data_IF_296194425848
#
_entry.id   IF_296194425848
#
_cell.length_a   1.000
_cell.length_b   1.000
_cell.length_c   1.000
_cell.angle_alpha   90.00
_cell.angle_beta   90.00
_cell.angle_gamma   90.00
#
_symmetry.space_group_name_H-M   'P 1'
#
loop_
_entity.id
_entity.type
_entity.pdbx_description
1 polymer ?
#
# COMPACT_ATOMS: atom_id res chain seq x y z
N UNK A 1 41.08 0.12 -20.05
CA UNK A 1 39.86 -0.68 -19.68
C UNK A 1 39.54 -0.94 -21.46
N UNK A 2 39.41 -2.20 -21.92
CA UNK A 2 38.38 -2.38 -22.96
C UNK A 2 37.33 -2.34 -22.90
N UNK A 3 36.46 -2.06 -24.12
CA UNK A 3 35.12 -1.24 -24.30
C UNK A 3 34.42 -2.71 -23.97
N UNK A 4 34.81 -3.84 -24.26
CA UNK A 4 34.16 -5.04 -24.03
C UNK A 4 34.01 -5.16 -22.85
N UNK A 5 35.21 -5.59 -21.94
CA UNK A 5 35.17 -5.55 -20.27
C UNK A 5 34.30 -4.24 -20.12
N UNK A 6 34.62 -3.70 -20.36
CA UNK A 6 33.85 -2.19 -19.38
C UNK A 6 32.13 -2.55 -19.85
N UNK A 7 31.82 -3.52 -20.61
CA UNK A 7 29.96 -3.21 -21.43
C UNK A 7 29.29 -4.29 -20.39
N UNK A 8 30.86 -6.00 -20.85
CA UNK A 8 30.70 -6.87 -19.46
C UNK A 8 30.36 -6.78 -18.09
N UNK A 9 31.21 -5.70 -18.21
CA UNK A 9 31.15 -5.45 -16.49
C UNK A 9 29.66 -4.29 -16.05
N UNK A 10 29.42 -3.51 -16.58
CA UNK A 10 27.86 -2.52 -16.32
C UNK A 10 26.98 -3.96 -16.50
N UNK A 11 26.97 -4.93 -17.47
CA UNK A 11 25.53 -5.80 -17.76
C UNK A 11 25.29 -6.51 -16.64
N UNK A 12 26.40 -7.02 -16.00
CA UNK A 12 26.43 -7.97 -14.77
C UNK A 12 26.26 -7.24 -13.45
N UNK A 13 26.71 -5.97 -13.34
CA UNK A 13 26.32 -4.83 -12.21
C UNK A 13 24.61 -4.74 -12.35
N UNK A 14 24.07 -4.62 -13.62
CA UNK A 14 22.71 -4.78 -14.00
C UNK A 14 21.85 -5.51 -13.59
N UNK A 15 22.21 -6.92 -13.69
CA UNK A 15 21.85 -7.88 -13.38
C UNK A 15 21.81 -8.37 -12.27
N UNK A 16 23.00 -8.25 -11.31
CA UNK A 16 22.61 -8.31 -9.84
C UNK A 16 22.02 -6.99 -9.34
N UNK A 17 21.68 -6.00 -9.77
CA UNK A 17 20.74 -5.07 -9.62
C UNK A 17 18.95 -5.12 -9.74
N UNK A 18 18.91 -6.30 -10.53
CA UNK A 18 18.01 -6.84 -11.02
C UNK A 18 17.53 -8.18 -10.33
N UNK A 19 18.46 -8.89 -9.31
CA UNK A 19 18.29 -9.55 -8.48
C UNK A 19 17.75 -9.22 -7.08
N UNK A 20 18.01 -7.88 -6.74
CA UNK A 20 17.88 -7.27 -5.55
C UNK A 20 16.53 -7.65 -4.66
N UNK A 21 16.38 -8.11 -3.71
CA UNK A 21 14.92 -7.70 -2.75
C UNK A 21 14.09 -6.24 -3.04
N UNK A 22 12.90 -6.86 -3.57
CA UNK A 22 11.98 -5.45 -3.19
C UNK A 22 11.35 -5.48 -1.71
N UNK A 23 11.69 -4.43 -1.00
CA UNK A 23 11.28 -4.61 0.08
C UNK A 23 8.92 -4.46 0.39
N UNK A 24 9.21 -5.47 1.52
CA UNK A 24 7.30 -5.56 1.53
C UNK A 24 6.94 -4.75 2.69
N UNK A 25 5.58 -4.26 2.13
CA UNK A 25 4.93 -2.90 3.00
C UNK A 25 3.36 -3.91 3.02
N UNK A 26 3.80 -3.96 4.24
CA UNK A 26 2.10 -5.32 4.91
C UNK A 26 1.52 -3.93 5.28
N UNK A 27 0.37 -3.70 4.34
CA UNK A 27 -0.84 -2.44 5.05
C UNK A 27 -1.96 -3.41 5.53
N UNK A 28 -1.85 -2.86 6.72
CA UNK A 28 -3.40 -3.14 7.70
C UNK A 28 -4.42 -1.92 7.67
N UNK A 29 -5.76 -2.14 7.63
CA UNK A 29 -6.45 -1.59 7.87
C UNK A 29 -6.45 0.06 7.91
N UNK A 30 -6.39 0.90 7.12
CA UNK A 30 -6.26 2.72 7.70
C UNK A 30 -7.11 3.57 6.66
N UNK A 31 -7.07 4.64 7.22
CA UNK A 31 -7.93 5.66 6.75
C UNK A 31 -6.53 7.16 6.15
N UNK A 32 -7.13 7.66 5.08
CA UNK A 32 -6.73 8.75 4.82
C UNK A 32 -7.36 9.96 5.15
N UNK A 33 -7.31 10.86 4.89
CA UNK A 33 -8.54 12.30 5.24
C UNK A 33 -8.07 13.62 4.60
N UNK A 34 -8.82 13.93 3.84
CA UNK A 34 -8.83 15.61 3.66
C UNK A 34 -8.79 16.12 5.05
N UNK A 35 -8.66 17.96 4.59
CA UNK A 35 -9.00 18.54 5.47
C UNK A 35 -10.09 19.06 6.42
N UNK A 36 -11.28 19.08 5.58
CA UNK A 36 -12.28 19.18 6.37
C UNK A 36 -13.10 17.84 6.78
N UNK A 37 -13.01 16.61 6.87
CA UNK A 37 -12.98 15.84 7.38
C UNK A 37 -12.40 15.54 8.59
N UNK A 38 -11.08 15.84 8.57
CA UNK A 38 -10.68 15.75 9.94
C UNK A 38 -10.78 16.88 10.68
N UNK A 39 -11.18 17.65 10.55
CA UNK A 39 -11.11 18.94 11.40
C UNK A 39 -12.49 18.53 12.01
N UNK A 40 -13.56 17.82 11.13
CA UNK A 40 -14.94 17.57 11.65
C UNK A 40 -14.48 16.35 12.89
N UNK A 41 -13.64 15.28 12.70
CA UNK A 41 -13.18 14.26 13.33
C UNK A 41 -12.39 14.73 14.84
N UNK A 42 -11.77 15.92 14.55
CA UNK A 42 -10.52 15.84 15.35
C UNK A 42 -10.48 17.51 15.80
N UNK A 43 -12.10 18.21 16.08
CA UNK A 43 -11.94 19.80 16.10
C UNK A 43 -10.68 20.07 17.13
N UNK A 44 -9.58 20.88 17.14
CA UNK A 44 -8.81 21.61 17.59
C UNK A 44 -7.28 20.64 18.13
N UNK A 45 -8.05 19.69 17.46
CA UNK A 45 -6.69 18.72 17.78
C UNK A 45 -5.32 18.26 16.09
N UNK A 46 -4.42 19.08 16.39
CA UNK A 46 -3.36 18.75 15.20
C UNK A 46 -3.14 17.29 15.03
N UNK A 47 -2.98 17.26 13.39
CA UNK A 47 -2.38 15.71 13.12
C UNK A 47 -0.91 15.69 13.74
N UNK A 48 -0.70 14.08 14.17
CA UNK A 48 0.51 14.10 15.50
C UNK A 48 1.22 12.86 14.76
N UNK A 49 2.12 12.64 13.80
CA UNK A 49 3.08 12.15 13.81
C UNK A 49 3.40 11.08 14.84
N UNK A 50 3.27 9.61 14.67
CA UNK A 50 3.92 8.55 15.29
C UNK A 50 4.59 7.74 14.86
N UNK A 51 4.96 7.08 13.43
CA UNK A 51 5.73 6.72 13.40
C UNK A 51 6.06 7.10 11.42
N UNK A 52 7.09 7.31 11.05
CA UNK A 52 7.03 7.41 9.30
C UNK A 52 7.12 5.97 9.02
N UNK A 53 6.61 6.41 7.60
CA UNK A 53 6.83 4.58 6.58
C UNK A 53 7.59 5.02 5.63
N UNK A 54 7.92 3.94 5.02
CA UNK A 54 9.40 4.12 3.97
C UNK A 54 8.93 4.66 2.31
N UNK A 55 7.26 5.04 2.46
CA UNK A 55 7.47 6.09 1.23
C UNK A 55 7.10 7.52 1.70
N UNK A 56 8.21 8.19 0.95
CA UNK A 56 8.63 9.46 1.34
C UNK A 56 7.49 9.94 1.95
N UNK A 57 7.65 11.13 3.23
CA UNK A 57 6.88 12.10 4.17
C UNK A 57 5.52 11.22 4.29
N UNK A 58 5.25 10.20 3.66
CA UNK A 58 4.00 9.58 4.62
C UNK A 58 4.37 8.91 6.43
N UNK A 59 3.55 9.08 7.20
CA UNK A 59 3.79 8.64 8.42
C UNK A 59 2.22 7.68 9.04
N UNK A 60 2.30 7.04 9.72
CA UNK A 60 0.97 6.82 10.71
C UNK A 60 1.06 8.04 11.60
N UNK A 61 -0.16 8.15 11.60
CA UNK A 61 -0.19 9.37 12.93
C UNK A 61 -0.74 8.81 14.30
N UNK A 62 -0.87 9.83 15.06
CA UNK A 62 -1.38 9.03 16.96
C UNK A 62 -2.63 9.07 16.85
N UNK A 63 -3.40 9.68 15.52
CA UNK A 63 -4.87 9.14 15.53
C UNK A 63 -5.53 8.33 14.71
N UNK A 64 -6.72 8.05 15.44
CA UNK A 64 -7.29 6.46 14.87
C UNK A 64 -8.80 6.87 15.20
N UNK A 65 -9.30 5.98 14.13
CA UNK A 65 -10.98 6.06 14.31
C UNK A 65 -11.71 4.82 14.33
N UNK A 66 -12.90 4.71 14.95
CA UNK A 66 -13.70 3.34 14.10
C UNK A 66 -14.71 3.70 12.85
N UNK A 67 -14.33 2.42 12.44
CA UNK A 67 -15.27 2.00 11.14
C UNK A 67 -16.70 1.50 11.78
N UNK A 68 -17.46 2.14 11.25
CA UNK A 68 -19.21 1.52 11.30
C UNK A 68 -19.53 0.96 10.35
N UNK A 69 -19.99 -0.10 9.85
CA UNK A 69 -20.88 -0.97 8.89
C UNK A 69 -22.01 -1.59 9.44
N UNK A 70 -22.71 -2.05 8.41
CA UNK A 70 -23.75 -2.33 8.76
C UNK A 70 -23.80 -3.22 9.33
N UNK A 71 -23.14 -4.70 9.42
CA UNK A 71 -22.58 -5.58 10.25
C UNK A 71 -21.77 -5.40 11.60
N UNK A 72 -20.89 -4.73 11.31
CA UNK A 72 -20.13 -4.44 12.04
C UNK A 72 -19.53 -2.96 12.49
N UNK A 73 -18.46 -3.11 13.55
CA UNK A 73 -17.24 -2.01 13.40
C UNK A 73 -15.70 -2.44 13.59
N UNK A 74 -14.55 -1.50 13.15
CA UNK A 74 -13.21 -2.05 13.24
C UNK A 74 -13.13 -0.72 14.02
N UNK A 75 -12.16 -1.52 15.19
CA UNK A 75 -11.77 0.28 16.02
C UNK A 75 -10.18 -0.02 15.80
N UNK A 76 -9.47 1.47 16.22
CA UNK A 76 -8.47 1.75 16.15
C UNK A 76 -7.80 1.53 14.77
N UNK A 77 -8.64 2.34 13.72
CA UNK A 77 -8.28 2.22 12.34
C UNK A 77 -6.75 3.55 12.62
N UNK A 78 -6.09 3.21 12.21
CA UNK A 78 -4.62 4.04 12.28
C UNK A 78 -5.05 5.03 10.86
N UNK A 79 -5.01 6.15 11.13
CA UNK A 79 -5.19 7.45 10.43
C UNK A 79 -3.16 7.89 10.11
N UNK A 80 -3.09 7.65 8.32
CA UNK A 80 -2.06 7.88 7.60
C UNK A 80 -2.07 9.28 6.97
N UNK A 81 -0.60 10.15 7.39
CA UNK A 81 -0.46 11.28 6.73
C UNK A 81 0.44 11.15 5.92
N UNK A 82 1.03 12.32 5.29
CA UNK A 82 -0.32 14.15 5.36
C UNK A 82 -1.72 13.43 5.35
N UNK A 83 -2.16 14.48 5.26
CA UNK A 83 -4.00 14.87 5.05
C UNK A 83 -3.83 15.39 3.52
N UNK A 84 -4.80 14.18 2.70
CA UNK A 84 -5.12 14.24 1.50
C UNK A 84 -6.19 15.33 0.89
N UNK A 85 -5.88 15.61 -0.70
CA UNK A 85 -7.31 16.40 -1.14
C UNK A 85 -8.52 15.50 -1.17
N UNK A 86 -8.69 13.96 -0.87
CA UNK A 86 -9.72 13.03 -0.51
C UNK A 86 -9.69 12.36 0.66
N UNK A 87 -11.38 12.06 1.25
CA UNK A 87 -10.52 11.15 2.25
C UNK A 87 -11.15 9.63 1.22
N UNK A 88 -10.18 8.52 2.12
CA UNK A 88 -10.05 7.22 1.43
C UNK A 88 -9.98 6.14 2.88
N UNK A 89 -10.91 4.96 2.70
CA UNK A 89 -10.13 4.13 3.92
C UNK A 89 -9.97 2.51 3.20
N UNK A 90 -9.18 2.09 3.34
CA UNK A 90 -8.33 0.84 3.05
C UNK A 90 -8.42 -0.16 3.57
N UNK A 91 -9.12 -1.12 3.34
CA UNK A 91 -9.21 -2.37 4.26
C UNK A 91 -9.35 -3.92 3.43
N UNK A 92 -9.04 -4.84 4.15
CA UNK A 92 -8.97 -6.36 3.61
C UNK A 92 -10.11 -6.75 2.91
N UNK A 93 -10.33 -7.75 2.42
CA UNK A 93 -11.18 -8.66 2.29
C UNK A 93 -12.39 -8.93 3.34
N UNK A 94 -11.43 -9.10 4.53
CA UNK A 94 -11.67 -9.89 5.76
C UNK A 94 -12.58 -8.98 6.42
N UNK A 95 -11.88 -7.66 6.17
CA UNK A 95 -12.44 -6.57 6.73
C UNK A 95 -13.74 -6.34 6.33
N UNK A 96 -13.87 -5.97 4.85
CA UNK A 96 -15.19 -5.86 4.43
C UNK A 96 -16.38 -6.75 4.85
N UNK A 97 -16.12 -7.94 4.87
CA UNK A 97 -16.86 -8.99 5.42
C UNK A 97 -17.55 -8.48 6.84
N UNK A 98 -16.46 -8.34 7.48
CA UNK A 98 -17.17 -7.86 9.31
C UNK A 98 -17.89 -7.05 9.24
N UNK A 99 -17.44 -5.73 8.65
CA UNK A 99 -18.12 -4.50 8.24
C UNK A 99 -20.09 -4.69 7.64
N UNK A 100 -19.71 -5.47 7.03
CA UNK A 100 -20.89 -5.84 6.00
C UNK A 100 -20.96 -4.89 4.48
N UNK A 101 -19.53 -4.42 4.34
CA UNK A 101 -19.32 -3.91 2.81
C UNK A 101 -18.75 -4.20 1.80
N UNK A 102 -20.12 -3.96 0.74
CA UNK A 102 -19.13 -4.44 -0.85
C UNK A 102 -18.15 -3.66 -1.13
N UNK A 103 -17.02 -3.50 -0.89
CA UNK A 103 -15.98 -2.26 -1.10
C UNK A 103 -15.16 -3.23 -2.32
N UNK A 104 -15.01 -2.58 -3.18
CA UNK A 104 -14.19 -3.06 -4.39
C UNK A 104 -13.20 -3.48 -4.58
N UNK A 105 -12.43 -3.55 -5.01
CA UNK A 105 -10.68 -4.01 -5.31
C UNK A 105 -10.51 -2.87 -6.23
N UNK A 106 -9.28 -1.73 -5.72
CA UNK A 106 -8.74 -0.48 -6.08
C UNK A 106 -7.60 -0.37 -6.03
N UNK A 107 -6.97 0.40 -6.93
CA UNK A 107 -6.10 1.50 -6.42
C UNK A 107 -6.07 2.34 -5.41
N UNK A 108 -5.03 2.63 -4.80
CA UNK A 108 -5.69 4.47 -3.55
C UNK A 108 -5.67 5.34 -4.81
N UNK A 109 -6.72 6.18 -4.68
CA UNK A 109 -7.00 7.19 -5.41
C UNK A 109 -8.38 7.06 -6.24
N UNK A 110 -8.73 5.52 -6.67
CA UNK A 110 -9.55 5.39 -7.30
C UNK A 110 -11.18 5.52 -6.65
N UNK A 111 -11.67 5.99 -6.58
CA UNK A 111 -12.66 5.80 -5.04
C UNK A 111 -14.26 6.44 -5.80
N UNK A 112 -14.48 6.57 -7.36
CA UNK A 112 -15.27 6.80 -7.93
C UNK A 112 -16.25 5.24 -7.60
N UNK A 113 -17.70 5.34 -7.52
CA UNK A 113 -18.55 4.49 -7.69
C UNK A 113 -18.14 3.21 -6.23
N UNK A 114 -17.25 3.93 -5.38
CA UNK A 114 -16.98 3.26 -4.27
C UNK A 114 -18.64 3.73 -3.06
N UNK A 115 -18.17 2.51 -1.82
CA UNK A 115 -19.32 2.87 -0.72
C UNK A 115 -18.69 3.68 -0.06
N UNK A 116 -19.30 4.13 0.45
CA UNK A 116 -19.65 4.87 1.76
C UNK A 116 -19.22 4.06 3.41
N UNK A 117 -18.74 4.77 4.55
CA UNK A 117 -18.73 4.52 5.76
C UNK A 117 -19.09 5.46 6.60
N UNK A 118 -19.37 4.83 8.28
CA UNK A 118 -19.38 5.73 8.75
C UNK A 118 -18.38 5.63 9.51
N UNK A 119 -17.80 6.80 10.28
CA UNK A 119 -16.52 7.16 10.73
C UNK A 119 -16.30 7.37 11.88
N UNK A 120 -15.85 7.32 13.39
CA UNK A 120 -16.30 7.55 14.55
C UNK A 120 -15.14 7.57 15.21
N UNK A 121 -14.40 9.35 15.99
CA UNK A 121 -13.69 9.35 16.30
C UNK A 121 -13.96 10.05 18.09
N UNK A 122 -13.09 10.29 19.03
CA UNK A 122 -13.73 10.26 20.61
C UNK A 122 -14.49 11.71 20.49
N UNK A 123 -14.58 12.23 19.74
CA UNK A 123 -15.11 13.70 19.57
C UNK A 123 -16.25 13.63 18.57
N UNK A 124 -16.63 12.98 17.26
CA UNK A 124 -17.32 13.22 16.19
C UNK A 124 -17.43 11.91 16.02
N UNK A 125 -18.35 11.83 14.67
CA UNK A 125 -19.01 11.01 13.74
C UNK A 125 -19.38 11.38 12.50
N UNK A 126 -19.19 10.92 11.38
CA UNK A 126 -19.00 11.38 10.09
C UNK A 126 -19.61 10.44 9.35
N UNK A 127 -20.72 10.58 8.46
CA UNK A 127 -20.66 9.48 7.32
C UNK A 127 -19.92 9.87 5.96
N UNK A 128 -19.01 8.98 5.45
CA UNK A 128 -18.71 9.05 4.66
C UNK A 128 -19.42 8.57 3.57
N UNK A 129 -20.09 9.35 2.29
CA UNK A 129 -20.49 8.58 1.21
C UNK A 129 -20.04 7.92 0.13
N UNK A 130 -18.88 7.66 -0.02
CA UNK A 130 -18.10 7.09 -1.03
C UNK A 130 -16.78 6.68 -0.01
N UNK A 131 -15.71 6.26 -0.96
CA UNK A 131 -13.80 5.83 -0.25
C UNK A 131 -13.81 5.19 0.26
N UNK A 132 -14.17 3.75 0.06
CA UNK A 132 -13.97 2.55 0.81
C UNK A 132 -13.77 1.86 -0.35
N UNK A 133 -12.50 1.33 0.26
CA UNK A 133 -11.47 0.35 -0.88
C UNK A 133 -10.98 -1.50 -0.66
N UNK A 134 -11.20 -2.30 -1.02
CA UNK A 134 -10.01 -3.41 -0.71
C UNK A 134 -8.86 -2.57 -1.45
N UNK A 135 -7.45 -2.74 -1.11
CA UNK A 135 -6.10 -1.81 -1.49
C UNK A 135 -5.92 -2.81 -2.38
N UNK A 136 -5.76 -2.90 -3.63
CA UNK A 136 -5.23 -3.63 -4.80
C UNK A 136 -3.29 -4.01 -4.58
N UNK A 137 -3.31 -4.34 -4.51
CA UNK A 137 -1.51 -4.74 -4.49
C UNK A 137 -0.47 -4.13 -5.68
N UNK A 138 0.21 -3.28 -5.59
CA UNK A 138 1.29 -3.10 -6.31
C UNK A 138 2.56 -2.84 -5.98
N UNK A 139 3.46 -2.15 -6.66
CA UNK A 139 4.58 -1.78 -6.30
C UNK A 139 5.28 -0.03 -6.72
N UNK A 140 5.74 0.55 -5.62
CA UNK A 140 5.92 1.78 -6.06
C UNK A 140 7.37 1.55 -6.38
N UNK A 141 8.05 2.79 -6.94
CA UNK A 141 9.14 2.44 -8.29
C UNK A 141 9.78 3.99 -8.15
N UNK A 142 10.66 4.47 -7.78
CA UNK A 142 11.32 5.86 -8.29
C UNK A 142 11.34 5.56 -9.85
N UNK A 143 11.31 6.40 -10.70
CA UNK A 143 12.31 6.42 -11.99
C UNK A 143 13.83 5.80 -12.13
N UNK A 144 14.50 5.53 -10.94
CA UNK A 144 15.62 4.63 -11.39
C UNK A 144 15.27 3.49 -11.32
N UNK A 145 14.17 2.97 -10.21
CA UNK A 145 13.98 1.35 -10.00
C UNK A 145 13.88 1.26 -10.91
N UNK A 146 12.54 1.62 -11.79
CA UNK A 146 12.17 1.25 -12.99
C UNK A 146 12.61 1.29 -14.03
N UNK A 147 13.86 1.80 -14.47
CA UNK A 147 14.65 1.34 -15.23
C UNK A 147 15.39 0.54 -14.88
N UNK A 148 15.88 0.12 -13.98
CA UNK A 148 16.70 -0.62 -13.47
C UNK A 148 16.16 -2.21 -13.91
N UNK A 149 14.57 -2.50 -13.25
CA UNK A 149 13.58 -3.44 -12.99
C UNK A 149 12.84 -3.46 -14.81
N UNK A 150 13.15 -3.01 -15.63
CA UNK A 150 12.36 -2.80 -17.07
C UNK A 150 11.08 -2.51 -16.85
N UNK A 151 10.98 -1.46 -16.12
CA UNK A 151 9.16 -1.87 -15.84
C UNK A 151 8.91 -0.36 -16.44
N UNK A 152 7.62 -0.22 -16.69
CA UNK A 152 7.09 0.89 -16.64
C UNK A 152 5.94 1.45 -16.02
N UNK A 153 5.57 2.64 -15.78
CA UNK A 153 4.10 3.12 -14.85
C UNK A 153 3.14 2.41 -15.65
N UNK A 154 2.58 1.75 -14.58
CA UNK A 154 0.72 1.25 -15.41
C UNK A 154 1.13 -0.51 -15.91
N UNK A 155 2.27 -0.96 -16.01
CA UNK A 155 2.65 -1.93 -15.95
C UNK A 155 1.50 -3.18 -15.03
N UNK A 156 1.82 -4.39 -15.26
CA UNK A 156 1.17 -5.27 -14.56
C UNK A 156 2.41 -6.26 -14.86
N UNK A 157 3.03 -7.28 -13.60
CA UNK A 157 4.21 -7.67 -13.34
C UNK A 157 4.02 -9.43 -12.45
N UNK A 158 4.29 -10.15 -12.59
CA UNK A 158 4.44 -11.19 -11.33
C UNK A 158 5.59 -10.72 -10.59
N UNK A 159 4.96 -11.47 -9.29
CA UNK A 159 5.74 -11.06 -8.25
C UNK A 159 5.90 -12.39 -7.35
N UNK A 160 7.17 -13.18 -7.14
CA UNK A 160 7.61 -14.08 -6.27
C UNK A 160 7.71 -13.30 -4.68
N UNK A 161 6.77 -13.77 -3.55
CA UNK A 161 7.46 -13.80 -2.15
C UNK A 161 8.23 -15.27 -1.93
N UNK A 162 9.55 -14.97 -1.82
CA UNK A 162 10.25 -15.68 -1.34
C UNK A 162 10.41 -15.89 0.15
N UNK A 163 10.41 -17.26 0.65
CA UNK A 163 9.98 -17.10 2.11
C UNK A 163 9.90 -18.75 2.77
N UNK A 164 9.34 -18.87 3.50
CA UNK A 164 8.92 -20.64 3.93
C UNK A 164 8.09 -21.29 3.04
N UNK A 165 7.24 -22.22 3.45
CA UNK A 165 6.56 -22.69 2.62
C UNK A 165 5.71 -22.54 2.21
N UNK A 166 4.88 -20.76 2.68
CA UNK A 166 3.61 -20.22 2.21
C UNK A 166 4.19 -19.42 0.77
N UNK A 167 5.74 -19.39 0.14
CA UNK A 167 6.07 -18.83 -0.90
C UNK A 167 4.98 -19.05 -1.78
N UNK A 168 4.37 -18.03 -2.72
CA UNK A 168 3.87 -17.69 -3.79
C UNK A 168 3.88 -16.50 -4.83
N UNK A 169 3.42 -16.44 -5.92
CA UNK A 169 4.05 -15.79 -6.84
C UNK A 169 1.88 -15.05 -7.11
N UNK A 170 2.52 -13.94 -7.07
CA UNK A 170 0.85 -12.66 -7.06
C UNK A 170 1.48 -12.38 -8.21
N UNK A 171 0.11 -12.70 -9.52
CA UNK A 171 0.12 -12.18 -10.71
C UNK A 171 -0.31 -10.84 -10.96
N UNK A 172 -0.33 -10.58 -11.67
CA UNK A 172 -1.44 -9.01 -12.13
C UNK A 172 -0.88 -7.74 -10.84
N UNK A 173 0.10 -7.58 -10.44
CA UNK A 173 0.60 -6.36 -9.40
C UNK A 173 0.32 -5.33 -9.86
N UNK A 174 0.52 -4.38 -9.92
CA UNK A 174 0.41 -2.77 -10.50
C UNK A 174 1.92 -2.32 -10.64
N UNK A 175 2.56 -1.32 -11.13
CA UNK A 175 3.65 -0.65 -10.66
C UNK A 175 3.12 0.67 -11.27
N UNK A 176 3.65 1.30 -10.11
CA UNK A 176 3.18 2.42 -9.83
C UNK A 176 4.64 3.47 -9.72
N UNK A 177 5.22 4.24 -10.83
CA UNK A 177 6.28 4.93 -10.84
C UNK A 177 6.42 6.55 -10.23
N UNK A 178 6.86 7.21 -9.59
CA UNK A 178 6.81 8.61 -9.33
C UNK A 178 8.38 9.08 -9.03
N UNK A 179 8.66 10.12 -8.97
CA UNK A 179 10.21 10.99 -7.88
C UNK A 179 10.08 10.72 -6.55
N UNK A 180 9.08 11.02 -6.42
CA UNK A 180 8.15 10.64 -4.78
C UNK A 180 7.92 9.58 -4.00
N UNK A 181 7.93 8.21 -4.43
CA UNK A 181 8.28 6.96 -4.56
C UNK A 181 9.32 5.92 -3.80
N UNK A 182 9.35 5.30 -3.50
CA UNK A 182 10.62 4.30 -3.53
C UNK A 182 10.37 3.10 -3.50
N UNK A 183 11.30 2.05 -3.77
CA UNK A 183 11.17 0.91 -4.19
C UNK A 183 10.37 0.27 -2.66
N UNK A 184 8.95 -0.29 -2.96
CA UNK A 184 8.71 -1.43 -2.02
C UNK A 184 7.00 -1.51 -2.27
N UNK A 185 6.90 -3.05 -2.18
CA UNK A 185 5.60 -3.57 -2.95
C UNK A 185 4.79 -3.95 -1.30
N UNK A 186 3.27 -3.18 -1.70
CA UNK A 186 2.75 -3.02 -1.24
C UNK A 186 1.23 -3.83 -1.66
N UNK A 187 0.68 -5.10 -0.19
CA UNK A 187 -0.20 -5.97 0.24
C UNK A 187 -0.71 -5.65 1.19
N UNK A 188 -2.22 -6.23 1.49
CA UNK A 188 -3.06 -5.98 2.57
C UNK A 188 -2.67 -7.67 3.52
N UNK A 189 -3.36 -7.68 4.93
CA UNK A 189 -2.75 -8.41 6.04
C UNK A 189 -3.26 -9.39 4.99
N UNK A 190 -4.63 -10.10 4.21
CA UNK A 190 -5.13 -11.04 4.00
C UNK A 190 -4.45 -11.72 3.09
N UNK A 191 -3.20 -10.89 2.06
CA UNK A 191 -2.36 -11.22 0.88
C UNK A 191 -1.31 -12.01 1.70
N UNK A 192 -0.58 -10.84 2.93
CA UNK A 192 0.86 -10.92 3.10
C UNK A 192 0.73 -12.32 4.05
N UNK A 193 -0.83 -12.86 4.98
CA UNK A 193 -0.68 -14.06 5.32
C UNK A 193 -0.86 -15.23 5.08
N UNK A 194 -1.68 -15.04 3.03
CA UNK A 194 -1.30 -16.08 2.62
C UNK A 194 0.03 -16.70 1.99
N UNK A 195 0.60 -15.27 1.64
CA UNK A 195 2.05 -15.66 1.19
C UNK A 195 3.07 -15.66 2.63
N UNK A 196 3.11 -15.88 3.63
CA UNK A 196 4.13 -15.98 4.80
C UNK A 196 4.53 -15.13 4.61
N UNK A 197 3.94 -13.38 4.62
CA UNK A 197 5.55 -12.85 4.13
C UNK A 197 5.56 -11.26 5.53
N UNK A 198 4.84 -12.17 6.66
CA UNK A 198 5.04 -11.33 8.00
C UNK A 198 6.57 -12.15 8.35
N UNK A 199 7.05 -13.36 7.88
CA UNK A 199 8.41 -13.75 8.18
C UNK A 199 9.53 -13.02 7.97
N UNK A 200 10.36 -12.39 8.83
CA UNK A 200 11.55 -11.31 8.78
C UNK A 200 12.23 -11.94 7.73
N UNK A 201 12.44 -12.98 6.86
CA UNK A 201 13.27 -13.30 6.24
C UNK A 201 12.03 -13.19 4.71
N UNK A 202 11.23 -12.63 4.61
CA UNK A 202 10.31 -12.94 3.62
C UNK A 202 11.21 -11.40 2.59
N UNK A 203 10.92 -11.93 0.99
CA UNK A 203 11.30 -10.69 0.28
C UNK A 203 10.77 -11.14 -0.91
N UNK A 204 10.27 -9.83 -1.50
CA UNK A 204 9.52 -9.98 -2.93
C UNK A 204 11.16 -9.99 -4.33
N UNK A 205 10.31 -10.57 -5.18
CA UNK A 205 11.60 -10.59 -5.94
C UNK A 205 10.25 -9.95 -7.60
N UNK A 206 11.04 -9.62 -8.97
CA UNK A 206 9.82 -9.71 -10.03
C UNK A 206 10.31 -11.27 -10.55
N UNK A 207 9.12 -11.68 -10.78
CA UNK A 207 9.14 -12.79 -11.67
C UNK A 207 9.62 -12.56 -13.25
N UNK A 208 11.02 -12.89 -13.48
CA UNK A 208 11.50 -12.55 -15.00
C UNK A 208 10.84 -13.63 -16.17
N UNK A 209 10.14 -13.07 -16.89
CA UNK A 209 9.72 -14.26 -18.45
C UNK A 209 11.46 -14.89 -18.56
N UNK A 210 11.57 -16.47 -18.14
CA UNK A 210 12.93 -16.55 -18.85
C UNK A 210 12.89 -16.83 -20.35
#
# INVERSE_FOLDING_TARGET
>A
MDKQQLETTVAKVLDEMRERPIPLGISNRHIHLCAEDYNRLFPNHPISEKKGLLQPGQYAAEQTVTLVGPKGQLKNVRLLGPLRSTSQVEISRTDARTLGIAAPLRMSGNIQGTPGIRLVSPFAELDLTSGVIVAQRHIHMSPLDALILRVSHGDKVSVAINGDERRLIFDNVAVRVSPDMRLEMHIDTDEANAAGADNPQAFATLVTSR
#
